data_IF_346870294724
#
_entry.id   IF_346870294724
#
_cell.length_a   1.000
_cell.length_b   1.000
_cell.length_c   1.000
_cell.angle_alpha   90.00
_cell.angle_beta   90.00
_cell.angle_gamma   90.00
#
_symmetry.space_group_name_H-M   'P 1'
#
loop_
_entity.id
_entity.type
_entity.pdbx_description
1 polymer ?
#
# COMPACT_ATOMS: atom_id res chain seq x y z
N UNK A 1 -20.50 3.61 58.49
CA UNK A 1 -20.08 5.06 58.66
C UNK A 1 -18.46 5.87 57.47
N UNK A 2 -18.96 6.30 56.42
CA UNK A 2 -17.95 6.81 55.95
C UNK A 2 -17.17 6.03 55.37
N UNK A 3 -16.74 6.31 53.55
CA UNK A 3 -16.48 7.40 52.64
C UNK A 3 -15.55 7.44 51.81
N UNK A 4 -16.28 7.48 50.31
CA UNK A 4 -15.40 7.83 49.17
C UNK A 4 -13.65 7.56 49.34
N UNK A 5 -13.15 7.60 47.88
CA UNK A 5 -13.56 8.26 46.83
C UNK A 5 -13.25 7.50 45.56
N UNK A 6 -14.08 7.59 44.41
CA UNK A 6 -13.68 6.80 42.90
C UNK A 6 -12.91 7.99 42.63
N UNK A 7 -11.53 7.00 42.18
CA UNK A 7 -10.41 7.80 40.67
C UNK A 7 -11.17 7.13 39.44
N UNK A 8 -11.91 7.66 38.85
CA UNK A 8 -11.81 7.60 37.62
C UNK A 8 -10.98 8.31 36.36
N UNK A 9 -9.94 7.16 36.16
CA UNK A 9 -8.87 7.57 35.77
C UNK A 9 -9.92 7.69 33.69
N UNK A 10 -9.82 8.79 33.29
CA UNK A 10 -10.50 9.17 32.27
C UNK A 10 -9.40 9.02 31.50
N UNK A 11 -9.81 8.32 30.39
CA UNK A 11 -8.79 7.79 29.47
C UNK A 11 -9.42 8.83 28.08
N UNK A 12 -8.44 10.05 28.40
CA UNK A 12 -9.40 10.78 26.81
C UNK A 12 -8.69 9.95 25.71
N UNK A 13 -9.72 9.29 25.05
CA UNK A 13 -9.00 8.70 23.80
C UNK A 13 -8.91 10.27 22.79
N UNK A 14 -7.82 10.53 22.66
CA UNK A 14 -6.96 11.26 21.65
C UNK A 14 -7.36 10.29 20.01
N UNK A 15 -8.77 10.50 20.13
CA UNK A 15 -8.68 10.56 18.20
C UNK A 15 -8.41 11.61 17.80
N UNK A 16 -7.19 11.57 17.40
CA UNK A 16 -6.74 12.20 15.98
C UNK A 16 -7.48 11.48 15.40
N UNK A 17 -7.43 12.50 13.90
CA UNK A 17 -7.85 12.27 12.54
C UNK A 17 -6.89 11.26 12.23
N UNK A 18 -7.41 9.40 12.60
CA UNK A 18 -6.75 8.14 12.37
C UNK A 18 -6.91 8.51 10.46
N UNK A 19 -5.78 8.53 9.79
CA UNK A 19 -5.78 7.65 8.60
C UNK A 19 -6.65 6.60 8.66
N UNK A 20 -7.52 5.81 7.66
CA UNK A 20 -8.02 4.42 7.83
C UNK A 20 -7.28 3.87 7.92
N UNK A 21 -7.29 2.81 8.53
CA UNK A 21 -6.52 1.55 9.10
C UNK A 21 -6.50 0.51 7.77
N UNK A 22 -5.15 0.70 7.38
CA UNK A 22 -5.04 -0.92 6.24
C UNK A 22 -5.81 -2.25 7.14
N UNK A 23 -6.06 -2.25 5.32
CA UNK A 23 -7.23 -3.55 5.79
C UNK A 23 -6.81 -4.67 5.22
N UNK A 24 -5.29 -5.07 5.93
CA UNK A 24 -4.26 -6.17 5.91
C UNK A 24 -5.25 -7.41 5.63
N UNK A 25 -6.30 -7.85 6.47
CA UNK A 25 -7.17 -9.12 6.28
C UNK A 25 -7.09 -8.73 4.67
N UNK A 26 -8.01 -8.00 4.09
CA UNK A 26 -8.43 -8.39 2.30
C UNK A 26 -7.54 -8.89 1.73
N UNK A 27 -7.76 -9.49 0.47
CA UNK A 27 -7.28 -10.00 -0.17
C UNK A 27 -6.53 -9.24 -1.55
N UNK A 28 -6.09 -9.88 -3.19
CA UNK A 28 -5.43 -9.50 -3.67
C UNK A 28 -6.49 -8.79 -4.56
N UNK A 29 -8.08 -9.25 -4.39
CA UNK A 29 -9.24 -8.91 -5.59
C UNK A 29 -10.08 -8.54 -4.58
N UNK A 30 -10.85 -7.14 -5.26
CA UNK A 30 -12.28 -6.67 -5.10
C UNK A 30 -12.80 -6.18 -5.90
N UNK A 31 -14.40 -6.38 -5.54
CA UNK A 31 -15.70 -6.06 -6.47
C UNK A 31 -16.03 -4.68 -6.52
N UNK A 32 -15.52 -3.86 -7.81
CA UNK A 32 -15.69 -2.62 -7.58
C UNK A 32 -16.58 -2.43 -8.84
N UNK A 33 -17.80 -1.63 -8.60
CA UNK A 33 -18.69 -1.43 -9.79
C UNK A 33 -19.40 -2.70 -10.35
N UNK A 34 -19.44 -3.80 -10.28
CA UNK A 34 -19.17 -5.12 -10.64
C UNK A 34 -18.61 -5.43 -11.22
N UNK A 35 -16.95 -5.07 -11.59
CA UNK A 35 -16.32 -5.29 -12.00
C UNK A 35 -14.72 -6.12 -11.30
N UNK A 36 -14.38 -7.45 -11.30
CA UNK A 36 -13.58 -7.53 -10.42
C UNK A 36 -12.34 -7.47 -10.61
N UNK A 37 -11.42 -6.65 -9.95
CA UNK A 37 -10.02 -5.99 -9.89
C UNK A 37 -9.51 -6.90 -9.06
N UNK A 38 -8.26 -6.73 -9.43
CA UNK A 38 -7.22 -7.76 -9.04
C UNK A 38 -5.90 -6.67 -8.72
N UNK A 39 -4.90 -7.16 -7.74
CA UNK A 39 -3.60 -6.84 -7.90
C UNK A 39 -2.65 -7.66 -7.82
N UNK A 40 -1.75 -7.43 -8.80
CA UNK A 40 -0.26 -7.76 -8.59
C UNK A 40 0.73 -7.19 -8.77
N UNK A 41 1.97 -7.30 -7.78
CA UNK A 41 2.98 -6.08 -7.22
C UNK A 41 4.41 -7.14 -7.93
N UNK A 42 4.94 -6.43 -8.19
CA UNK A 42 6.38 -6.38 -8.60
C UNK A 42 7.18 -5.58 -8.23
N UNK A 43 8.40 -6.11 -7.03
CA UNK A 43 9.24 -5.42 -6.27
C UNK A 43 10.36 -5.74 -6.81
N UNK A 44 11.45 -3.91 -6.64
CA UNK A 44 12.49 -4.78 -7.51
C UNK A 44 13.94 -3.73 -6.00
N UNK A 45 15.09 -4.41 -5.94
CA UNK A 45 16.16 -3.09 -5.49
C UNK A 45 16.80 -3.13 -6.83
N UNK A 46 17.51 -2.18 -7.43
CA UNK A 46 18.34 -1.41 -8.45
C UNK A 46 19.41 -1.68 -7.48
N UNK A 47 20.61 -2.58 -8.04
CA UNK A 47 21.73 -3.01 -7.74
C UNK A 47 22.94 -2.57 -8.63
N UNK A 48 22.82 -2.40 -9.67
CA UNK A 48 23.45 -1.63 -10.49
C UNK A 48 24.53 -0.98 -9.99
N UNK A 49 25.87 -0.91 -9.59
CA UNK A 49 27.14 0.21 -9.76
C UNK A 49 26.78 1.58 -9.79
N UNK A 50 26.60 2.21 -9.56
CA UNK A 50 26.77 4.11 -9.74
C UNK A 50 27.70 4.43 -9.68
N UNK A 51 28.87 5.24 -10.68
CA UNK A 51 30.18 5.70 -10.17
C UNK A 51 29.73 6.86 -9.15
N UNK A 52 30.63 6.32 -7.58
CA UNK A 52 30.15 7.00 -7.03
C UNK A 52 29.30 7.43 -5.71
N UNK A 53 28.57 6.39 -5.68
CA UNK A 53 27.10 6.32 -4.87
C UNK A 53 27.26 5.27 -3.90
N UNK A 54 26.16 5.32 -2.72
CA UNK A 54 26.61 4.52 -1.32
C UNK A 54 25.48 3.83 -2.45
N UNK A 55 25.44 2.37 -2.20
CA UNK A 55 24.69 1.08 -2.85
C UNK A 55 23.31 1.41 -2.50
N UNK A 56 22.29 1.87 -3.13
CA UNK A 56 20.76 2.65 -2.51
C UNK A 56 20.07 1.31 -2.49
N UNK A 57 19.42 1.14 -0.52
CA UNK A 57 18.43 0.69 -0.97
C UNK A 57 16.51 1.15 -1.56
N UNK A 58 16.77 1.90 -2.70
CA UNK A 58 15.17 2.35 -3.08
C UNK A 58 14.59 0.76 -3.16
N UNK A 59 13.51 0.63 -3.16
CA UNK A 59 12.70 0.15 -3.42
C UNK A 59 11.65 0.94 -4.73
N UNK A 60 11.66 0.01 -5.96
CA UNK A 60 11.53 0.26 -6.82
C UNK A 60 9.76 -0.71 -6.73
N UNK A 61 8.77 -0.42 -7.32
CA UNK A 61 7.86 -0.78 -7.66
C UNK A 61 6.64 -0.58 -8.41
N UNK A 62 6.10 -1.93 -9.27
CA UNK A 62 5.17 -1.80 -10.33
C UNK A 62 3.88 -2.58 -10.08
N UNK A 63 2.66 -1.89 -9.29
CA UNK A 63 1.48 -2.37 -9.33
C UNK A 63 0.62 -2.66 -10.36
N UNK A 64 -0.01 -3.39 -10.60
CA UNK A 64 -0.72 -4.08 -12.00
C UNK A 64 -1.91 -3.94 -10.93
N UNK A 65 -2.72 -3.21 -11.47
CA UNK A 65 -4.59 -3.34 -11.40
C UNK A 65 -4.83 -3.76 -12.78
N UNK A 66 -5.86 -5.26 -12.65
CA UNK A 66 -6.07 -6.07 -13.76
C UNK A 66 -7.81 -6.33 -13.57
N UNK A 67 -8.66 -6.33 -14.83
CA UNK A 67 -9.50 -6.57 -14.47
C UNK A 67 -10.26 -7.09 -16.07
N UNK A 68 -10.97 -8.10 -15.97
CA UNK A 68 -11.67 -8.55 -17.35
C UNK A 68 -12.34 -7.51 -18.21
N UNK A 69 -12.88 -6.59 -17.42
CA UNK A 69 -13.82 -5.52 -18.18
C UNK A 69 -12.53 -4.36 -18.01
N UNK A 70 -13.40 -3.13 -18.67
CA UNK A 70 -12.81 -1.73 -18.51
C UNK A 70 -13.00 -1.52 -16.89
N UNK A 71 -11.37 -1.00 -16.31
CA UNK A 71 -11.44 -0.55 -14.72
C UNK A 71 -12.06 1.06 -14.49
N UNK A 72 -13.08 0.84 -13.42
CA UNK A 72 -14.32 1.88 -13.44
C UNK A 72 -13.51 3.63 -13.93
N UNK A 73 -13.77 4.63 -14.22
CA UNK A 73 -13.28 5.59 -14.47
C UNK A 73 -12.67 6.64 -13.27
N UNK A 74 -13.72 6.51 -12.43
CA UNK A 74 -13.66 7.31 -11.28
C UNK A 74 -13.28 6.36 -9.83
N UNK A 75 -12.33 5.53 -10.22
CA UNK A 75 -11.33 4.83 -9.49
C UNK A 75 -9.86 5.79 -9.12
N UNK A 76 -9.61 6.10 -8.16
CA UNK A 76 -8.32 6.81 -7.96
C UNK A 76 -7.41 5.97 -6.78
N UNK A 77 -6.01 6.44 -6.95
CA UNK A 77 -5.57 5.80 -6.05
C UNK A 77 -4.98 6.58 -4.85
N UNK A 78 -5.26 6.05 -3.77
CA UNK A 78 -5.16 7.04 -2.66
C UNK A 78 -3.39 7.05 -1.88
N UNK A 79 -3.13 6.02 -1.98
CA UNK A 79 -1.97 5.53 -1.17
C UNK A 79 -1.75 4.19 -1.07
N UNK A 80 -0.24 3.74 -1.19
CA UNK A 80 0.56 2.29 -1.34
C UNK A 80 0.66 2.56 0.22
N UNK A 81 0.64 1.01 0.57
CA UNK A 81 1.22 0.86 2.65
C UNK A 81 2.28 -0.58 2.31
N UNK A 82 3.33 -0.38 2.43
CA UNK A 82 4.39 -1.85 2.23
C UNK A 82 4.39 -2.31 3.60
N UNK A 83 4.15 -3.30 3.80
CA UNK A 83 4.04 -4.20 5.07
C UNK A 83 5.51 -5.28 5.53
N UNK A 84 6.36 -4.97 6.81
CA UNK A 84 7.14 -5.90 6.55
C UNK A 84 7.71 -6.46 7.73
N UNK A 85 7.02 -7.70 8.60
CA UNK A 85 7.41 -7.67 9.94
C UNK A 85 6.03 -6.79 10.72
N UNK A 86 6.05 -6.17 11.72
CA UNK A 86 5.34 -5.35 12.43
C UNK A 86 5.08 -3.89 11.93
N UNK A 87 6.33 -3.78 11.26
CA UNK A 87 6.84 -2.25 10.11
C UNK A 87 5.76 -2.18 9.35
N UNK A 88 5.26 -1.10 9.35
CA UNK A 88 4.30 -0.76 7.89
C UNK A 88 4.65 0.86 7.29
N UNK A 89 4.82 1.06 6.01
CA UNK A 89 4.82 2.47 5.59
C UNK A 89 3.72 3.05 4.61
N UNK A 90 3.88 4.01 4.49
CA UNK A 90 3.02 4.65 3.32
C UNK A 90 3.31 5.73 2.68
N UNK A 91 3.19 5.37 1.65
CA UNK A 91 3.60 6.27 0.36
C UNK A 91 2.01 7.07 0.01
N UNK A 92 1.71 8.25 -0.41
CA UNK A 92 0.78 8.79 -0.46
C UNK A 92 0.91 9.05 -2.10
N UNK A 93 -1.09 8.85 -2.26
CA UNK A 93 -0.84 8.71 -3.89
C UNK A 93 -0.59 10.38 -5.00
N UNK A 94 -0.54 10.80 -4.30
CA UNK A 94 0.12 11.73 -5.25
C UNK A 94 1.80 12.24 -5.44
N UNK A 95 2.39 10.95 -4.66
CA UNK A 95 3.36 10.82 -4.66
C UNK A 95 4.00 9.58 -6.03
N UNK A 96 2.81 8.78 -6.08
CA UNK A 96 3.06 7.65 -7.31
C UNK A 96 2.95 8.00 -8.40
N UNK A 97 2.91 7.56 -9.51
CA UNK A 97 2.92 7.28 -11.44
C UNK A 97 1.85 6.51 -11.55
N UNK A 98 0.75 7.15 -11.75
CA UNK A 98 -0.49 6.25 -12.57
C UNK A 98 -0.01 6.10 -14.04
N UNK A 99 0.26 5.14 -14.80
CA UNK A 99 -0.46 4.41 -16.22
C UNK A 99 -1.04 3.89 -16.54
N UNK A 100 -1.56 4.26 -17.19
CA UNK A 100 -3.30 3.44 -18.59
C UNK A 100 -2.47 2.70 -18.89
N UNK A 101 -1.98 1.58 -18.97
CA UNK A 101 -1.77 0.82 -20.56
C UNK A 101 -2.46 -0.01 -21.14
N UNK A 102 -3.73 0.36 -21.13
CA UNK A 102 -4.81 0.12 -21.53
C UNK A 102 -6.48 0.19 -20.63
N UNK A 103 -7.53 0.20 -21.22
CA UNK A 103 -8.86 0.07 -20.15
C UNK A 103 -9.36 -0.30 -19.16
N UNK A 104 -8.39 -2.30 -19.40
CA UNK A 104 -8.64 -3.49 -18.08
C UNK A 104 -7.40 -3.29 -17.43
N UNK A 105 -6.40 -2.52 -17.35
CA UNK A 105 -4.60 -3.01 -17.31
C UNK A 105 -4.29 -1.40 -16.54
N UNK A 106 -4.24 -0.58 -15.63
CA UNK A 106 -3.60 0.29 -15.29
C UNK A 106 -2.23 -0.21 -14.17
N UNK A 107 -1.30 0.53 -14.04
CA UNK A 107 -0.20 0.43 -13.45
C UNK A 107 0.34 1.47 -12.79
N UNK A 108 0.41 1.10 -11.13
CA UNK A 108 0.97 2.29 -10.44
C UNK A 108 2.51 2.25 -9.88
N UNK A 109 3.18 3.07 -10.28
CA UNK A 109 4.27 2.90 -10.25
C UNK A 109 5.21 4.05 -8.63
N UNK A 110 6.51 3.66 -7.87
CA UNK A 110 7.19 4.26 -7.33
C UNK A 110 8.37 3.93 -7.15
N UNK A 111 8.58 4.78 -6.99
CA UNK A 111 10.34 4.75 -6.18
C UNK A 111 10.68 5.03 -5.14
N UNK A 112 10.99 4.43 -4.33
CA UNK A 112 10.92 4.85 -2.57
C UNK A 112 11.96 4.50 -1.70
N UNK A 113 12.41 5.12 -1.01
CA UNK A 113 13.72 4.56 0.13
C UNK A 113 12.64 4.31 1.18
N UNK A 114 12.98 2.94 1.59
CA UNK A 114 12.43 2.39 3.19
C UNK A 114 13.39 1.41 4.27
N UNK A 115 13.94 1.44 5.16
CA UNK A 115 14.56 0.62 5.46
C UNK A 115 14.18 -1.49 5.54
N UNK A 116 13.99 -1.65 4.26
CA UNK A 116 13.82 -2.81 4.10
C UNK A 116 14.86 -3.93 4.22
N UNK A 117 14.52 -5.02 4.39
CA UNK A 117 15.16 -6.25 4.39
C UNK A 117 14.74 -6.98 3.45
N UNK A 118 15.82 -6.64 2.30
CA UNK A 118 15.71 -7.48 0.57
C UNK A 118 15.59 -8.86 0.63
N UNK A 119 16.13 -9.80 2.10
CA UNK A 119 16.16 -11.40 1.84
C UNK A 119 14.43 -11.64 2.50
N UNK A 120 13.88 -10.58 2.86
CA UNK A 120 12.32 -11.09 2.78
C UNK A 120 11.60 -10.40 2.30
N UNK A 121 10.07 -11.44 2.38
CA UNK A 121 8.94 -10.55 1.23
C UNK A 121 8.28 -9.69 1.85
N UNK A 122 7.50 -8.90 1.69
CA UNK A 122 6.76 -7.48 2.18
C UNK A 122 5.11 -7.71 2.05
N UNK A 123 4.32 -7.59 2.77
CA UNK A 123 2.69 -7.41 1.89
C UNK A 123 2.52 -5.88 1.61
N UNK A 124 1.72 -5.67 0.17
CA UNK A 124 2.07 -4.70 0.00
C UNK A 124 0.17 -4.64 -0.28
N UNK A 125 -0.56 -3.63 -0.13
CA UNK A 125 -1.45 -2.85 0.13
C UNK A 125 -2.04 -1.80 -0.77
N UNK A 126 -3.02 -1.87 -1.80
CA UNK A 126 -3.23 -0.62 -2.35
C UNK A 126 -4.48 0.03 -1.99
N UNK A 127 -4.88 1.30 -1.27
CA UNK A 127 -5.78 1.86 -1.56
C UNK A 127 -6.34 3.05 -2.24
N UNK A 128 -7.44 2.37 -2.99
CA UNK A 128 -8.31 2.78 -3.85
C UNK A 128 -9.76 3.53 -3.17
N UNK A 129 -9.80 4.74 -3.89
CA UNK A 129 -11.19 5.04 -4.07
C UNK A 129 -12.00 5.24 -5.03
N UNK A 130 -13.14 4.83 -5.14
CA UNK A 130 -14.31 4.64 -6.24
C UNK A 130 -15.80 5.80 -5.51
N UNK A 131 -15.57 7.12 -6.36
CA UNK A 131 -16.73 8.05 -5.81
C UNK A 131 -17.03 8.06 -3.89
N UNK A 132 -15.85 7.97 -3.54
CA UNK A 132 -15.73 8.05 -1.48
C UNK A 132 -16.13 6.31 -1.03
N UNK A 133 -16.28 5.84 -1.86
CA UNK A 133 -16.24 4.16 -1.18
C UNK A 133 -14.30 4.11 -1.30
N UNK A 134 -14.17 3.73 -0.15
CA UNK A 134 -12.59 3.12 0.55
C UNK A 134 -12.31 1.91 0.36
N UNK A 135 -12.12 1.40 -0.83
CA UNK A 135 -11.20 0.08 -1.05
C UNK A 135 -9.96 -0.25 -0.70
N UNK A 136 -9.61 -1.85 -0.25
CA UNK A 136 -8.09 -2.34 -0.02
C UNK A 136 -8.46 -3.43 -0.82
N UNK A 137 -7.21 -3.20 -1.80
CA UNK A 137 -6.33 -4.69 -2.90
C UNK A 137 -5.10 -5.05 -1.95
N UNK A 138 -4.71 -5.86 -0.58
CA UNK A 138 -3.79 -6.57 -0.17
C UNK A 138 -3.29 -7.96 -0.96
N UNK A 139 -1.73 -7.88 -1.46
CA UNK A 139 -1.09 -9.17 -1.97
C UNK A 139 0.40 -8.87 -0.85
N UNK A 140 0.06 -10.38 -0.24
CA UNK A 140 0.87 -11.15 0.79
C UNK A 140 2.13 -12.00 0.37
N UNK A 141 3.17 -11.39 1.07
CA UNK A 141 4.21 -12.26 0.67
C UNK A 141 4.69 -11.89 -0.63
N UNK A 142 4.98 -10.94 -0.86
CA UNK A 142 5.75 -10.25 -2.42
C UNK A 142 7.30 -10.28 -2.18
N UNK A 143 7.55 -10.89 -3.04
CA UNK A 143 8.77 -10.94 -3.08
C UNK A 143 9.60 -9.53 -3.87
N UNK A 144 10.87 -9.62 -3.14
CA UNK A 144 11.64 -7.81 -3.53
C UNK A 144 12.75 -8.55 -4.50
N UNK A 145 12.80 -8.52 -5.84
CA UNK A 145 13.50 -9.49 -6.97
C UNK A 145 15.34 -8.37 -6.40
N UNK A 146 16.23 -8.89 -6.90
CA UNK A 146 17.40 -7.71 -7.14
C UNK A 146 17.45 -7.59 -8.92
N UNK A 147 18.12 -6.57 -8.70
CA UNK A 147 18.34 -5.87 -10.58
C UNK A 147 19.58 -5.86 -10.62
N UNK A 148 20.95 -6.72 -11.11
CA UNK A 148 22.18 -5.94 -11.68
C UNK A 148 22.56 -5.83 -12.61
#
# INVERSE_FOLDING_TARGET
>A
MKKLALMSLGVALLAGCASEPVGWEQDNQVIISQVTVSLKSNLWLNKMPTIGEVQDNTLHGALYLESDKALPAELDVESISIQQGEETWQIDGDLVELRTHNQNQWEVVFVWQFPIDAAKPVNVALMLNNNGQVEWLVEKNVKIDMVY
#
